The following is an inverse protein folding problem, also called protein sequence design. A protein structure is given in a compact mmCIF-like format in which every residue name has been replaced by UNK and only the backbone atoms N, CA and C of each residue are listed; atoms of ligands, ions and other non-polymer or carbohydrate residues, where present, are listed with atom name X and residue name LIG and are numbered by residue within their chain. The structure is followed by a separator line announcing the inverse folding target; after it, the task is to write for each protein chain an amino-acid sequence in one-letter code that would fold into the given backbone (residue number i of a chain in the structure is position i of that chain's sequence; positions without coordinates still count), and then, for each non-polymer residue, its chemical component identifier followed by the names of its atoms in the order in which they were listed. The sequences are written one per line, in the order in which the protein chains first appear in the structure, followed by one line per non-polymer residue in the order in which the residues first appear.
data_IF_231283084787
#
_entry.id   IF_231283084787
#
_cell.length_a   1.000
_cell.length_b   1.000
_cell.length_c   1.000
_cell.angle_alpha   90.00
_cell.angle_beta   90.00
_cell.angle_gamma   90.00
#
_symmetry.space_group_name_H-M   'P 1'
#
loop_
_entity.id
_entity.type
_entity.pdbx_description
1 polymer ?
#
# COMPACT_ATOMS: atom_id res chain seq x y z
N UNK A 1 56.57 34.78 -4.24
CA UNK A 1 55.20 33.71 -4.66
C UNK A 1 54.80 32.72 -3.87
N UNK A 2 53.55 32.69 -3.26
CA UNK A 2 53.45 31.08 -2.62
C UNK A 2 51.95 31.73 -1.80
N UNK A 3 51.21 30.93 -3.13
CA UNK A 3 49.53 31.13 -2.80
C UNK A 3 49.29 29.92 -2.16
N UNK A 4 49.07 29.72 -0.80
CA UNK A 4 48.56 28.41 -0.50
C UNK A 4 47.03 28.15 -1.45
N UNK A 5 47.39 27.19 -1.97
CA UNK A 5 46.08 26.48 -2.36
C UNK A 5 45.05 25.56 -1.63
N UNK A 6 44.30 26.26 -1.36
CA UNK A 6 42.75 25.44 -0.13
C UNK A 6 41.98 24.69 -0.54
N UNK A 7 42.30 23.10 -1.38
CA UNK A 7 41.30 22.45 -1.76
C UNK A 7 40.24 22.68 -0.52
N UNK A 8 38.93 22.99 -1.10
CA UNK A 8 38.03 22.26 -0.13
C UNK A 8 37.11 21.53 -1.12
N UNK A 9 37.44 20.41 -0.46
CA UNK A 9 36.16 19.03 -0.99
C UNK A 9 34.87 18.64 -0.12
N UNK A 10 34.26 19.31 -0.63
CA UNK A 10 32.80 19.57 -0.47
C UNK A 10 32.12 17.85 -0.70
N UNK A 11 32.07 17.04 0.21
CA UNK A 11 32.12 15.25 0.04
C UNK A 11 30.50 16.00 0.60
N UNK A 12 29.30 16.76 -0.16
CA UNK A 12 28.10 16.45 -0.07
C UNK A 12 27.62 14.38 -0.58
N UNK A 13 28.07 13.81 0.74
CA UNK A 13 27.30 12.72 0.84
C UNK A 13 26.02 12.74 0.69
N UNK A 14 25.41 12.19 -0.84
CA UNK A 14 23.97 11.93 -1.22
C UNK A 14 24.12 10.69 -0.23
N UNK A 15 23.10 10.83 1.13
CA UNK A 15 22.50 9.87 1.69
C UNK A 15 21.51 8.96 0.85
N UNK A 16 21.46 8.86 -0.34
CA UNK A 16 20.28 8.29 -0.71
C UNK A 16 20.01 7.13 0.31
N UNK A 17 18.61 7.78 1.45
CA UNK A 17 18.20 6.91 2.22
C UNK A 17 17.72 5.63 0.99
N UNK A 18 18.61 4.34 1.84
CA UNK A 18 18.42 3.02 1.08
C UNK A 18 16.56 3.02 0.73
N UNK A 19 16.54 2.56 -0.27
CA UNK A 19 15.04 2.28 -0.48
C UNK A 19 14.43 1.22 0.40
N UNK A 20 14.37 1.75 1.61
CA UNK A 20 13.41 0.55 2.00
C UNK A 20 12.25 0.47 1.41
N UNK A 21 11.48 -0.45 0.78
CA UNK A 21 10.86 -0.41 -0.90
C UNK A 21 9.78 0.27 -0.22
N UNK A 22 9.17 0.98 -1.43
CA UNK A 22 7.57 1.44 -1.79
C UNK A 22 6.73 0.31 -1.02
N UNK A 23 7.10 -0.78 -1.18
CA UNK A 23 6.01 -2.07 -0.47
C UNK A 23 6.16 -1.88 0.69
N UNK A 24 7.56 -2.12 1.59
CA UNK A 24 7.61 -1.58 2.93
C UNK A 24 7.09 -0.33 3.56
N UNK A 25 7.23 1.22 3.14
CA UNK A 25 6.23 1.94 3.17
C UNK A 25 4.90 1.88 3.40
N UNK A 26 4.44 0.91 2.14
CA UNK A 26 2.87 0.87 2.30
C UNK A 26 2.23 0.23 2.97
N UNK A 27 3.10 -1.29 3.72
CA UNK A 27 2.69 -1.95 4.87
C UNK A 27 2.88 -1.14 5.70
N UNK A 28 3.94 -0.21 6.39
CA UNK A 28 3.92 0.20 7.61
C UNK A 28 2.73 1.28 7.80
N UNK A 29 2.34 1.96 6.96
CA UNK A 29 0.92 2.89 6.75
C UNK A 29 -0.29 2.08 7.18
N UNK A 30 -0.06 0.93 6.12
CA UNK A 30 -1.40 0.03 6.89
C UNK A 30 -1.51 -0.73 8.60
N UNK A 31 -0.67 -0.86 8.78
CA UNK A 31 -0.47 -1.25 9.72
C UNK A 31 -0.28 -0.01 10.86
N UNK A 32 -0.20 0.93 10.92
CA UNK A 32 -0.45 2.02 11.60
C UNK A 32 -2.34 2.65 11.44
N UNK A 33 -2.66 2.32 10.01
CA UNK A 33 -4.39 2.20 9.74
C UNK A 33 -5.18 0.83 10.19
N UNK A 34 -4.33 0.25 10.77
CA UNK A 34 -4.82 -1.19 11.44
C UNK A 34 -4.86 -0.85 12.85
N UNK A 35 -4.16 -0.12 13.28
CA UNK A 35 -3.70 0.11 15.04
C UNK A 35 -5.08 1.16 14.91
N UNK A 36 -5.17 1.97 14.45
CA UNK A 36 -5.84 3.52 14.34
C UNK A 36 -7.47 3.17 14.08
N UNK A 37 -7.61 1.79 13.96
CA UNK A 37 -9.07 1.67 13.34
C UNK A 37 -10.28 2.21 15.00
N UNK A 38 -10.90 3.13 14.56
CA UNK A 38 -11.76 3.37 15.21
C UNK A 38 -13.50 2.84 15.37
N UNK A 39 -14.26 3.06 15.85
CA UNK A 39 -15.77 2.70 16.22
C UNK A 39 -16.47 2.72 14.72
N UNK A 40 -16.28 3.92 13.60
CA UNK A 40 -16.32 4.57 12.72
C UNK A 40 -15.99 3.33 11.57
N UNK A 41 -14.60 3.15 11.77
CA UNK A 41 -13.90 2.46 10.91
C UNK A 41 -14.35 0.85 10.50
N UNK A 42 -14.62 0.46 12.08
CA UNK A 42 -15.37 -1.24 12.55
C UNK A 42 -17.08 -1.16 11.91
N UNK A 43 -17.41 -0.05 11.76
CA UNK A 43 -18.85 -0.26 11.35
C UNK A 43 -19.09 0.01 9.56
N UNK A 44 -17.45 0.45 9.03
CA UNK A 44 -17.53 0.26 7.76
C UNK A 44 -17.49 -1.11 7.06
N UNK A 45 -18.42 -1.59 6.26
CA UNK A 45 -18.05 -2.87 5.79
C UNK A 45 -17.94 -2.43 3.95
N UNK A 46 -16.69 -3.61 3.86
CA UNK A 46 -16.18 -3.54 2.64
C UNK A 46 -16.07 -4.97 2.00
N UNK A 47 -16.41 -5.15 0.60
CA UNK A 47 -16.61 -6.03 -0.09
C UNK A 47 -14.76 -6.55 0.08
N UNK A 48 -14.76 -8.45 0.34
CA UNK A 48 -13.66 -8.59 1.23
C UNK A 48 -13.43 -9.90 0.37
N UNK A 49 -12.72 -10.47 -0.26
CA UNK A 49 -12.66 -11.90 -0.47
C UNK A 49 -12.10 -12.85 0.06
N UNK A 50 -13.04 -13.98 -0.54
CA UNK A 50 -12.92 -14.98 0.81
C UNK A 50 -11.84 -15.61 0.87
N UNK A 51 -10.96 -15.39 -0.60
CA UNK A 51 -9.80 -16.00 -0.71
C UNK A 51 -8.83 -15.30 -1.15
N UNK A 52 -7.65 -14.06 -0.81
CA UNK A 52 -6.59 -13.18 -0.78
C UNK A 52 -5.87 -13.73 -2.16
N UNK A 53 -5.91 -14.64 -2.62
CA UNK A 53 -4.81 -15.47 -2.98
C UNK A 53 -5.50 -15.78 -4.51
N UNK A 54 -6.57 -15.72 -4.47
CA UNK A 54 -7.44 -16.01 -6.37
C UNK A 54 -6.99 -14.74 -6.70
N UNK A 55 -6.29 -15.24 -7.86
CA UNK A 55 -5.94 -13.80 -8.98
C UNK A 55 -7.56 -13.05 -9.55
N UNK A 56 -8.49 -14.08 -9.25
CA UNK A 56 -9.92 -12.90 -10.14
C UNK A 56 -10.04 -11.78 -9.16
N UNK A 57 -9.48 -11.84 -7.67
CA UNK A 57 -9.84 -11.15 -6.88
C UNK A 57 -9.40 -9.87 -6.96
N UNK A 58 -8.32 -9.67 -7.88
CA UNK A 58 -7.53 -8.08 -7.65
C UNK A 58 -8.66 -7.43 -7.79
N UNK A 59 -9.30 -7.23 -8.82
CA UNK A 59 -10.35 -5.65 -8.83
C UNK A 59 -10.94 -5.58 -7.68
N UNK A 60 -11.29 -6.40 -6.75
CA UNK A 60 -12.35 -6.41 -6.10
C UNK A 60 -11.20 -6.14 -4.47
N UNK A 61 -10.20 -6.29 -4.15
CA UNK A 61 -9.19 -5.60 -3.48
C UNK A 61 -8.76 -3.94 -4.00
N UNK A 62 -8.91 -3.68 -5.03
CA UNK A 62 -8.86 -2.28 -5.36
C UNK A 62 -10.08 -1.76 -4.97
N UNK A 63 -11.51 -2.40 -5.70
CA UNK A 63 -12.38 -1.62 -4.97
C UNK A 63 -12.98 -1.46 -3.66
N UNK A 64 -11.93 -2.29 -2.79
CA UNK A 64 -12.29 -2.21 -1.23
C UNK A 64 -11.65 -1.45 -0.97
N UNK A 65 -10.70 -1.12 -1.64
CA UNK A 65 -9.57 0.14 -0.95
C UNK A 65 -9.98 1.34 -0.98
N UNK A 66 -11.03 1.34 -2.59
CA UNK A 66 -11.64 2.48 -2.77
C UNK A 66 -12.78 3.08 -1.66
N UNK A 67 -13.33 1.97 -1.27
CA UNK A 67 -14.35 1.59 0.02
C UNK A 67 -14.05 2.53 0.93
N UNK A 68 -12.66 2.10 1.18
CA UNK A 68 -11.81 2.65 2.64
C UNK A 68 -11.62 3.72 2.64
N UNK A 69 -11.24 4.30 1.26
CA UNK A 69 -10.73 5.92 1.07
C UNK A 69 -11.82 6.62 1.30
N UNK A 70 -12.93 6.56 0.96
CA UNK A 70 -14.08 7.20 1.33
C UNK A 70 -14.47 7.44 2.83
N UNK A 71 -13.94 6.75 3.64
CA UNK A 71 -14.38 6.98 5.52
C UNK A 71 -13.53 8.31 5.69
N UNK A 72 -13.79 9.50 6.83
CA UNK A 72 -13.40 10.17 6.64
C UNK A 72 -12.08 10.31 7.96
N UNK A 73 -12.43 8.71 8.84
CA UNK A 73 -11.16 8.48 9.50
C UNK A 73 -9.70 7.91 9.11
N UNK A 74 -9.94 7.69 7.59
CA UNK A 74 -8.45 7.16 6.84
C UNK A 74 -8.02 8.55 5.93
N UNK A 75 -8.71 9.85 6.20
CA UNK A 75 -7.89 11.02 5.14
C UNK A 75 -6.57 11.28 5.64
N UNK A 76 -5.95 11.08 6.84
CA UNK A 76 -4.62 11.14 7.71
C UNK A 76 -3.84 10.21 6.62
N UNK A 77 -4.58 9.20 6.24
CA UNK A 77 -3.41 8.17 5.41
C UNK A 77 -3.62 8.26 3.62
N UNK A 78 -3.33 9.71 3.54
CA UNK A 78 -3.97 10.19 2.22
C UNK A 78 -2.26 9.59 1.30
N UNK A 79 -1.61 9.59 1.74
CA UNK A 79 0.08 9.07 1.65
C UNK A 79 -0.04 8.08 1.24
N UNK A 80 -0.35 6.85 1.91
CA UNK A 80 -1.00 5.56 1.91
C UNK A 80 -2.01 5.27 0.70
N UNK A 81 -2.74 5.72 0.19
CA UNK A 81 -3.90 6.00 -0.90
C UNK A 81 -3.63 6.52 -2.43
N UNK A 82 -2.10 7.39 -2.10
CA UNK A 82 -1.43 7.81 -3.27
C UNK A 82 -0.02 6.71 -3.61
N UNK A 83 0.10 6.44 -2.97
CA UNK A 83 1.47 4.71 -2.78
C UNK A 83 0.53 3.89 -3.72
N UNK A 84 -0.45 3.61 -3.16
CA UNK A 84 -1.42 2.15 -3.36
C UNK A 84 -1.60 2.20 -4.98
N UNK A 85 -2.38 3.78 -5.38
CA UNK A 85 -2.32 3.87 -6.57
C UNK A 85 -1.45 3.23 -7.63
N UNK A 86 -0.05 3.54 -7.22
CA UNK A 86 1.39 3.17 -8.14
C UNK A 86 1.11 1.54 -8.43
N UNK A 87 1.03 1.21 -7.33
CA UNK A 87 0.74 -0.27 -7.07
C UNK A 87 -0.39 -0.94 -7.97
N UNK A 88 -1.50 -0.41 -8.05
CA UNK A 88 -2.53 -0.52 -8.46
C UNK A 88 -2.35 -0.54 -10.35
N UNK A 89 -1.30 0.66 -10.83
CA UNK A 89 -1.12 1.02 -11.83
C UNK A 89 -0.65 -0.03 -12.43
N UNK A 90 1.10 -0.54 -11.20
CA UNK A 90 1.75 -1.60 -12.19
C UNK A 90 1.20 -3.07 -11.94
N UNK A 91 0.14 -2.99 -11.44
CA UNK A 91 -0.49 -4.81 -11.73
C UNK A 91 -1.77 -5.12 -12.92
N UNK A 92 -2.45 -3.61 -13.02
CA UNK A 92 -3.11 -3.97 -13.68
C UNK A 92 -3.30 -4.56 -15.15
N UNK A 93 -1.92 -4.10 -15.75
CA UNK A 93 -1.56 -4.77 -16.85
C UNK A 93 -1.45 -6.50 -17.11
N UNK A 94 -1.16 -6.83 -15.86
CA UNK A 94 -0.71 -7.91 -15.53
C UNK A 94 -2.74 -9.09 -15.00
N UNK A 95 -3.53 -8.11 -14.88
CA UNK A 95 -4.67 -8.68 -14.28
C UNK A 95 -5.48 -9.43 -15.92
N UNK A 96 -5.75 -10.84 -15.85
CA UNK A 96 -6.16 -11.47 -16.59
C UNK A 96 -7.38 -11.04 -16.48
N UNK A 97 -8.35 -11.30 -17.73
CA UNK A 97 -10.27 -11.71 -17.92
C UNK A 97 -10.63 -11.68 -16.30
N UNK A 98 -11.26 -11.08 -15.68
CA UNK A 98 -11.32 -11.19 -14.17
C UNK A 98 -12.08 -12.51 -13.99
N UNK A 99 -11.69 -13.71 -13.35
CA UNK A 99 -13.15 -14.58 -13.17
C UNK A 99 -13.77 -14.40 -12.17
N UNK A 100 -14.83 -15.06 -11.75
CA UNK A 100 -16.12 -15.03 -10.62
C UNK A 100 -15.05 -14.73 -8.96
N UNK A 101 -14.93 -13.71 -8.23
CA UNK A 101 -14.58 -13.64 -7.42
C UNK A 101 -15.23 -13.88 -6.41
N UNK A 102 -15.46 -14.08 -5.36
CA UNK A 102 -16.40 -15.08 -4.00
C UNK A 102 -15.87 -14.07 -3.10
N UNK A 103 -16.61 -13.45 -2.61
CA UNK A 103 -16.83 -11.54 -1.73
C UNK A 103 -17.63 -12.40 -0.41
N UNK A 104 -17.15 -11.83 0.85
CA UNK A 104 -17.99 -11.69 2.11
C UNK A 104 -17.52 -9.80 2.54
N UNK A 105 -18.99 -9.42 2.81
CA UNK A 105 -18.85 -8.06 3.56
C UNK A 105 -18.28 -8.14 4.92
N UNK A 106 -16.92 -7.71 5.07
CA UNK A 106 -16.40 -7.91 6.37
C UNK A 106 -16.16 -6.08 6.55
N UNK A 107 -15.75 -6.24 7.84
CA UNK A 107 -15.37 -4.55 8.84
C UNK A 107 -13.71 -4.63 8.00
N UNK A 108 -14.09 -3.02 8.15
CA UNK A 108 -12.85 -2.48 7.74
C UNK A 108 -11.28 -2.76 8.31
N UNK A 109 -11.01 -3.32 9.73
CA UNK A 109 -10.27 -3.94 10.15
C UNK A 109 -9.65 -5.54 9.56
N UNK A 110 -10.48 -6.43 9.03
CA UNK A 110 -10.21 -7.33 8.70
C UNK A 110 -10.14 -7.40 6.83
N UNK A 111 -10.65 -6.58 6.22
CA UNK A 111 -10.33 -5.82 5.00
C UNK A 111 -8.82 -5.32 5.32
N UNK A 112 -8.49 -4.61 5.96
CA UNK A 112 -6.84 -4.28 5.99
C UNK A 112 -6.14 -5.11 5.94
N UNK A 113 -6.41 -6.17 7.16
CA UNK A 113 -5.18 -6.81 7.48
C UNK A 113 -5.07 -8.40 6.07
N UNK A 114 -6.25 -8.52 5.02
CA UNK A 114 -6.05 -9.14 4.19
C UNK A 114 -5.48 -8.30 2.95
N UNK A 115 -5.60 -7.03 2.99
CA UNK A 115 -4.68 -5.98 2.12
C UNK A 115 -3.29 -6.11 2.60
N UNK A 116 -3.10 -6.05 3.70
CA UNK A 116 -1.66 -6.44 4.26
C UNK A 116 -1.27 -7.82 3.80
N UNK A 117 -2.03 -8.80 3.55
CA UNK A 117 -0.90 -9.84 2.84
C UNK A 117 -1.34 -9.95 1.58
N UNK A 118 -2.19 -9.03 0.73
CA UNK A 118 -2.47 -8.97 -0.54
C UNK A 118 -0.89 -8.14 -1.26
N UNK A 119 -0.49 -7.07 -0.28
CA UNK A 119 0.65 -6.33 -1.06
C UNK A 119 1.92 -7.18 0.13
N UNK A 120 1.99 -7.88 0.53
CA UNK A 120 3.45 -9.04 0.94
C UNK A 120 3.57 -9.61 0.17
N UNK A 121 2.56 -10.04 -0.50
CA UNK A 121 2.60 -11.29 -1.88
C UNK A 121 2.78 -10.56 -3.19
N UNK A 122 2.35 -9.45 -3.33
CA UNK A 122 2.87 -8.43 -4.58
C UNK A 122 3.85 -8.33 -4.06
N UNK A 123 4.72 -7.85 -3.30
CA UNK A 123 6.17 -7.48 -3.30
C UNK A 123 6.69 -8.51 -2.86
N UNK A 124 6.50 -9.94 -3.05
CA UNK A 124 7.16 -11.09 -3.26
C UNK A 124 7.62 -11.62 -4.89
N UNK A 125 6.60 -11.42 -5.14
CA UNK A 125 6.29 -11.63 -7.29
C UNK A 125 6.99 -10.76 -7.88
N UNK A 126 7.28 -9.58 -7.41
CA UNK A 126 8.10 -8.49 -7.84
C UNK A 126 9.77 -8.79 -8.20
N UNK A 127 10.28 -9.68 -7.09
CA UNK A 127 11.67 -10.07 -7.02
C UNK A 127 11.64 -11.09 -8.19
#
# INVERSE_FOLDING_TARGET
MKTHLYLLLLAAGISAAPHTSSMAELLKLLEQMCESVTKDLQNLRIETPDNIDDVNCVSTIFEGTEQLKTNPATKKFSVFFQKFERLKQSLTPNLATEGKCDTERRNARIFIQKLMTFIRKASKNAR
#
